data_IF_432278425111
#
_entry.id   IF_432278425111
#
_cell.length_a   1.000
_cell.length_b   1.000
_cell.length_c   1.000
_cell.angle_alpha   90.00
_cell.angle_beta   90.00
_cell.angle_gamma   90.00
#
_symmetry.space_group_name_H-M   'P 1'
#
loop_
_entity.id
_entity.type
_entity.pdbx_description
1 polymer ?
#
# COMPACT_ATOMS: atom_id res chain seq x y z
N UNK A 1 17.97 12.61 -7.65
CA UNK A 1 16.57 11.87 -7.13
C UNK A 1 16.57 11.80 -6.39
N UNK A 2 16.16 12.48 -5.16
CA UNK A 2 16.19 12.01 -3.67
C UNK A 2 15.67 10.49 -3.44
N UNK A 3 16.50 9.66 -3.44
CA UNK A 3 16.05 8.27 -2.98
C UNK A 3 15.52 8.18 -1.29
N UNK A 4 15.37 9.00 -0.41
CA UNK A 4 14.88 9.82 0.35
C UNK A 4 13.22 10.36 0.00
N UNK A 5 13.29 10.70 -0.52
CA UNK A 5 11.26 10.85 -1.13
C UNK A 5 10.37 9.51 -1.54
N UNK A 6 11.74 8.95 -2.12
CA UNK A 6 10.60 7.77 -3.17
C UNK A 6 10.27 7.18 -1.54
N UNK A 7 10.93 6.50 -1.25
CA UNK A 7 10.23 5.61 -0.22
C UNK A 7 9.12 5.84 0.67
N UNK A 8 9.13 7.18 0.95
CA UNK A 8 7.90 8.06 1.70
C UNK A 8 6.83 7.77 0.51
N UNK A 9 6.92 8.09 -0.44
CA UNK A 9 6.04 7.69 -1.23
C UNK A 9 5.04 6.39 -1.68
N UNK A 10 6.29 5.94 -1.68
CA UNK A 10 5.53 4.19 -1.45
C UNK A 10 4.86 3.44 -0.49
N UNK A 11 5.19 4.25 1.24
CA UNK A 11 4.88 4.03 2.10
C UNK A 11 3.18 4.52 2.19
N UNK A 12 3.26 5.88 1.88
CA UNK A 12 1.47 6.68 1.78
C UNK A 12 1.00 6.09 0.47
N UNK A 13 1.34 5.89 -0.59
CA UNK A 13 0.31 4.94 -1.33
C UNK A 13 0.30 3.45 -1.04
N UNK A 14 1.01 2.84 -0.35
CA UNK A 14 0.25 1.23 0.50
C UNK A 14 -0.37 1.70 1.33
N UNK A 15 -0.34 2.56 2.14
CA UNK A 15 -1.33 3.10 3.39
C UNK A 15 -2.41 3.06 2.83
N UNK A 16 -2.65 4.30 2.00
CA UNK A 16 -3.62 4.16 0.64
C UNK A 16 -4.53 2.99 0.48
N UNK A 17 -3.94 2.07 -0.38
CA UNK A 17 -4.30 1.13 -0.90
C UNK A 17 -5.20 0.38 0.34
N UNK A 18 -3.96 0.25 1.58
CA UNK A 18 -4.38 -0.80 2.88
C UNK A 18 -5.43 -0.05 3.51
N UNK A 19 -5.99 1.38 3.35
CA UNK A 19 -7.19 1.89 3.97
C UNK A 19 -8.29 1.51 3.35
N UNK A 20 -8.44 0.99 1.96
CA UNK A 20 -9.19 0.94 0.79
C UNK A 20 -9.76 -0.16 1.01
N UNK A 21 -8.54 -1.23 0.98
CA UNK A 21 -8.59 -2.46 2.07
C UNK A 21 -9.66 -3.27 2.87
N UNK A 22 -8.88 -2.46 4.09
CA UNK A 22 -9.76 -2.26 4.82
C UNK A 22 -11.58 -1.86 5.14
N UNK A 23 -11.69 -1.05 4.29
CA UNK A 23 -12.99 -0.70 4.00
C UNK A 23 -13.62 -1.34 3.09
N UNK A 24 -13.43 -1.97 2.65
CA UNK A 24 -14.01 -3.29 1.53
C UNK A 24 -14.08 -4.13 2.97
N UNK A 25 -13.06 -4.54 3.36
CA UNK A 25 -13.31 -5.85 4.23
C UNK A 25 -14.33 -5.61 5.62
N UNK A 26 -14.49 -4.36 5.85
CA UNK A 26 -15.23 -3.58 6.92
C UNK A 26 -16.63 -3.13 6.48
N UNK A 27 -16.70 -2.81 5.06
CA UNK A 27 -18.05 -2.12 5.06
C UNK A 27 -18.76 -3.53 3.94
N UNK A 28 -18.23 -4.45 3.59
CA UNK A 28 -18.75 -5.48 2.90
C UNK A 28 -19.20 -4.96 1.64
N UNK A 29 -19.99 -6.12 0.48
CA UNK A 29 -19.80 -5.19 -0.99
C UNK A 29 -21.36 -4.78 -0.71
N UNK A 30 -22.17 -4.26 -0.14
CA UNK A 30 -23.34 -3.97 0.19
C UNK A 30 -23.32 -2.35 0.70
N UNK A 31 -22.02 -1.54 1.19
CA UNK A 31 -21.83 -0.46 1.66
C UNK A 31 -21.07 0.03 0.47
N UNK A 32 -19.79 -0.74 0.22
CA UNK A 32 -19.15 0.01 -0.56
C UNK A 32 -18.91 -0.47 -2.56
N UNK A 33 -19.80 -1.44 -2.53
CA UNK A 33 -20.53 -1.31 -4.11
C UNK A 33 -19.10 -2.66 -4.45
N UNK A 34 -19.93 -3.50 -5.53
CA UNK A 34 -19.52 -4.47 -6.21
C UNK A 34 -18.31 -3.93 -6.99
N UNK A 35 -18.09 -2.97 -7.75
CA UNK A 35 -16.35 -2.62 -8.17
C UNK A 35 -15.59 -2.50 -7.05
N UNK A 36 -15.58 -2.24 -5.59
CA UNK A 36 -14.57 -2.02 -4.70
C UNK A 36 -14.49 -3.61 -4.10
N UNK A 37 -15.00 -4.27 -4.23
CA UNK A 37 -15.34 -5.68 -3.67
C UNK A 37 -14.66 -6.54 -4.79
N UNK A 38 -14.43 -6.34 -5.82
CA UNK A 38 -14.03 -6.97 -6.88
C UNK A 38 -12.00 -6.37 -7.31
N UNK A 39 -12.10 -5.17 -6.76
CA UNK A 39 -10.82 -4.31 -6.74
C UNK A 39 -9.74 -4.83 -5.76
N UNK A 40 -10.53 -5.47 -4.48
CA UNK A 40 -10.29 -6.15 -3.36
C UNK A 40 -8.49 -6.48 -3.32
N UNK A 41 -8.55 -7.08 -3.87
CA UNK A 41 -7.05 -7.90 -4.20
C UNK A 41 -6.10 -7.53 -5.19
N UNK A 42 -6.49 -6.49 -5.77
CA UNK A 42 -5.67 -5.50 -6.34
C UNK A 42 -5.13 -4.48 -5.40
N UNK A 43 -5.79 -3.79 -4.16
CA UNK A 43 -5.90 -3.11 -3.16
C UNK A 43 -4.82 -3.86 -2.05
N UNK A 44 -5.09 -4.88 -1.89
CA UNK A 44 -3.86 -5.86 -1.28
C UNK A 44 -2.74 -6.13 -1.78
N UNK A 45 -2.85 -6.41 -3.16
CA UNK A 45 -1.19 -6.97 -3.87
C UNK A 45 -0.56 -5.50 -4.03
N UNK A 46 -1.64 -4.22 -4.64
CA UNK A 46 -0.21 -3.44 -4.28
C UNK A 46 -0.12 -2.68 -2.81
N UNK A 47 -0.84 -3.23 -2.05
CA UNK A 47 -0.36 -2.44 -0.53
C UNK A 47 0.96 -3.49 0.17
N UNK A 48 1.17 -4.88 0.23
CA UNK A 48 2.07 -5.25 0.38
C UNK A 48 3.02 -4.96 -1.00
N UNK A 49 2.95 -5.20 -1.87
CA UNK A 49 4.21 -4.84 -3.00
C UNK A 49 4.73 -3.05 -2.52
N UNK A 50 3.80 -2.27 -2.18
CA UNK A 50 4.47 -1.35 -1.67
C UNK A 50 5.28 -1.28 -0.58
N UNK A 51 4.83 -1.46 0.60
CA UNK A 51 5.26 -1.96 1.60
C UNK A 51 6.59 -2.82 1.71
N UNK A 52 7.07 -3.36 0.60
CA UNK A 52 8.01 -4.05 0.70
C UNK A 52 9.11 -3.57 -0.03
N UNK A 53 8.56 -2.81 -1.36
CA UNK A 53 9.77 -2.33 -1.63
C UNK A 53 9.94 -1.38 -0.66
N UNK A 54 9.17 -0.22 0.33
CA UNK A 54 9.72 0.79 1.17
C UNK A 54 10.46 -0.70 2.14
N UNK A 55 10.08 -0.99 2.45
CA UNK A 55 11.20 -1.60 3.60
C UNK A 55 12.84 -1.97 2.95
N UNK A 56 12.92 -2.64 1.90
CA UNK A 56 13.87 -2.73 0.75
C UNK A 56 14.95 -1.55 0.80
N UNK A 57 14.13 -0.54 0.71
CA UNK A 57 14.36 1.02 0.35
C UNK A 57 15.38 1.63 1.70
N UNK A 58 14.06 1.22 2.52
CA UNK A 58 14.55 2.08 4.10
C UNK A 58 16.00 1.05 4.72
N UNK A 59 15.68 -0.51 3.95
CA UNK A 59 17.43 -0.88 4.94
C UNK A 59 18.46 -0.41 4.11
N UNK A 60 18.19 -0.56 2.72
CA UNK A 60 19.41 -0.07 1.68
C UNK A 60 20.11 1.27 2.52
N UNK A 61 19.24 2.54 2.92
CA UNK A 61 19.46 3.26 3.45
C UNK A 61 19.99 3.05 4.80
N UNK A 62 19.80 2.57 6.00
CA UNK A 62 20.42 2.00 7.06
C UNK A 62 21.89 1.57 6.88
N UNK A 63 21.67 0.49 5.89
CA UNK A 63 23.26 -0.12 5.74
C UNK A 63 24.03 1.01 5.06
N UNK A 64 24.13 1.81 5.03
CA UNK A 64 24.85 3.40 3.64
C UNK A 64 25.14 4.22 5.36
N UNK A 65 24.58 4.45 6.56
CA UNK A 65 25.20 5.20 7.55
C UNK A 65 26.09 4.00 8.44
#
# INVERSE_FOLDING_TARGET
MDLEDEYKSYLFFGTMCMLCSILVTLGGVDRVGIWMDAMYPLFLLFSIACFSIAWIRYNKKDKKT
#
